data_IF_975992326838
#
_entry.id   IF_975992326838
#
_cell.length_a   1.000
_cell.length_b   1.000
_cell.length_c   1.000
_cell.angle_alpha   90.00
_cell.angle_beta   90.00
_cell.angle_gamma   90.00
#
_symmetry.space_group_name_H-M   'P 1'
#
loop_
_entity.id
_entity.type
_entity.pdbx_description
1 polymer ?
#
# COMPACT_ATOMS: atom_id res chain seq x y z
N UNK A 1 -26.79 -8.29 -9.70
CA UNK A 1 -26.21 -7.91 -8.56
C UNK A 1 -26.25 -8.66 -7.43
N UNK A 2 -24.81 -9.17 -7.12
CA UNK A 2 -24.35 -9.73 -5.84
C UNK A 2 -24.11 -9.22 -4.66
N UNK A 3 -23.90 -9.86 -3.33
CA UNK A 3 -23.95 -9.34 -2.09
C UNK A 3 -22.70 -7.73 -2.63
N UNK A 4 -21.19 -8.29 -3.08
CA UNK A 4 -20.67 -7.21 -3.06
C UNK A 4 -21.00 -6.34 -3.84
N UNK A 5 -21.02 -6.18 -5.01
CA UNK A 5 -21.82 -4.99 -5.57
C UNK A 5 -23.18 -4.58 -5.00
N UNK A 6 -23.40 -5.15 -4.20
CA UNK A 6 -24.73 -4.13 -3.65
C UNK A 6 -24.21 -3.41 -2.05
N UNK A 7 -22.68 -4.03 -1.57
CA UNK A 7 -21.69 -3.35 -0.53
C UNK A 7 -21.65 -2.29 -1.01
N UNK A 8 -21.01 -2.37 -2.57
CA UNK A 8 -19.92 -1.11 -3.23
C UNK A 8 -21.34 -0.14 -3.43
N UNK A 9 -22.57 -0.45 -4.01
CA UNK A 9 -23.44 0.49 -4.92
C UNK A 9 -24.41 1.26 -3.52
N UNK A 10 -24.16 0.80 -2.25
CA UNK A 10 -24.44 1.38 -1.04
C UNK A 10 -23.65 2.80 -0.31
N UNK A 11 -22.13 2.54 -1.09
CA UNK A 11 -21.62 3.75 -0.30
C UNK A 11 -22.05 5.03 -0.83
N UNK A 12 -22.08 6.20 0.07
CA UNK A 12 -22.36 7.45 -0.22
C UNK A 12 -21.84 8.25 -1.24
N UNK A 13 -21.68 7.42 -2.23
CA UNK A 13 -20.20 8.27 -3.37
C UNK A 13 -20.85 9.86 -3.75
N UNK A 14 -20.43 10.84 -3.97
CA UNK A 14 -20.87 11.95 -4.44
C UNK A 14 -20.88 11.33 -6.32
N UNK A 15 -21.22 12.25 -7.04
CA UNK A 15 -21.28 12.52 -8.36
C UNK A 15 -19.98 12.33 -8.95
N UNK A 16 -19.32 13.61 -8.81
CA UNK A 16 -17.65 13.22 -9.23
C UNK A 16 -16.84 11.85 -8.81
N UNK A 17 -16.38 11.09 -7.50
CA UNK A 17 -16.19 10.13 -7.05
C UNK A 17 -17.05 8.72 -7.90
N UNK A 18 -18.49 8.98 -7.97
CA UNK A 18 -19.22 7.93 -8.85
C UNK A 18 -18.24 8.10 -10.21
N UNK A 19 -18.31 9.10 -11.27
CA UNK A 19 -17.93 9.29 -12.32
C UNK A 19 -16.23 8.92 -12.22
N UNK A 20 -15.54 9.08 -12.01
CA UNK A 20 -13.87 8.75 -11.65
C UNK A 20 -14.25 6.89 -11.46
N UNK A 21 -14.64 6.24 -10.22
CA UNK A 21 -14.51 4.94 -9.95
C UNK A 21 -15.16 4.35 -11.28
N UNK A 22 -16.30 4.62 -11.93
CA UNK A 22 -16.47 4.36 -12.98
C UNK A 22 -15.26 4.48 -14.34
N UNK A 23 -14.61 5.38 -14.43
CA UNK A 23 -13.22 5.69 -15.60
C UNK A 23 -12.18 4.69 -14.61
N UNK A 24 -11.99 4.54 -13.28
CA UNK A 24 -11.19 3.61 -12.74
C UNK A 24 -11.56 2.20 -13.05
N UNK A 25 -12.43 1.86 -12.87
CA UNK A 25 -13.05 0.35 -13.67
C UNK A 25 -12.65 0.20 -14.93
N UNK A 26 -13.34 1.15 -16.09
CA UNK A 26 -13.21 0.74 -17.27
C UNK A 26 -11.57 0.71 -17.16
N UNK A 27 -10.42 1.73 -16.79
CA UNK A 27 -9.38 1.53 -17.63
C UNK A 27 -8.80 0.16 -16.12
N UNK A 28 -9.34 -0.47 -15.69
CA UNK A 28 -8.66 -1.59 -14.67
C UNK A 28 -8.76 -2.95 -15.70
N UNK A 29 -10.31 -2.82 -16.53
CA UNK A 29 -10.93 -3.97 -17.02
C UNK A 29 -9.91 -3.87 -18.79
N UNK A 30 -9.91 -2.87 -19.29
CA UNK A 30 -9.76 -2.20 -20.90
C UNK A 30 -8.16 -2.53 -20.57
N UNK A 31 -7.16 -2.02 -20.08
CA UNK A 31 -6.08 -0.99 -20.01
C UNK A 31 -4.88 -2.19 -18.85
N UNK A 32 -5.22 -2.36 -17.77
CA UNK A 32 -4.46 -2.81 -16.76
C UNK A 32 -4.39 -4.32 -16.50
N UNK A 33 -5.41 -4.76 -16.50
CA UNK A 33 -5.77 -6.42 -16.35
C UNK A 33 -5.36 -7.17 -17.52
N UNK A 34 -5.32 -6.84 -18.93
CA UNK A 34 -4.76 -7.29 -19.88
C UNK A 34 -3.21 -7.41 -19.92
N UNK A 35 -2.78 -6.55 -19.11
CA UNK A 35 -1.13 -6.57 -19.01
C UNK A 35 -0.68 -7.49 -17.64
N UNK A 36 -1.44 -8.01 -17.13
CA UNK A 36 -0.90 -7.80 -15.55
C UNK A 36 -0.06 -9.36 -15.78
N UNK A 37 -0.27 -10.42 -16.51
CA UNK A 37 -0.16 -11.52 -16.86
C UNK A 37 1.78 -11.19 -17.26
N UNK A 38 1.63 -10.42 -18.31
CA UNK A 38 2.78 -10.03 -19.10
C UNK A 38 4.45 -9.52 -18.08
N UNK A 39 3.80 -8.38 -16.99
CA UNK A 39 4.62 -7.69 -16.04
C UNK A 39 4.71 -8.86 -15.03
N UNK A 40 3.84 -9.75 -14.41
CA UNK A 40 4.29 -10.60 -13.70
C UNK A 40 5.31 -11.68 -14.13
N UNK A 41 5.56 -11.73 -15.51
CA UNK A 41 6.27 -12.68 -16.14
C UNK A 41 7.91 -11.90 -16.26
N UNK A 42 7.96 -10.28 -16.39
CA UNK A 42 8.91 -10.12 -17.24
C UNK A 42 9.40 -9.46 -16.04
N UNK A 43 8.23 -9.53 -14.62
CA UNK A 43 9.23 -8.39 -13.86
C UNK A 43 9.04 -7.00 -14.57
N UNK A 44 9.00 -6.77 -14.84
CA UNK A 44 9.21 -4.90 -15.82
C UNK A 44 8.26 -3.97 -15.01
N UNK A 45 9.41 -3.08 -14.86
CA UNK A 45 8.20 -1.67 -14.07
C UNK A 45 6.87 -1.54 -15.20
N UNK A 46 5.43 -1.33 -14.40
CA UNK A 46 4.23 -1.33 -15.70
C UNK A 46 4.74 0.24 -15.89
N UNK A 47 5.52 1.03 -16.70
CA UNK A 47 5.40 2.53 -16.77
C UNK A 47 3.38 2.44 -17.61
N UNK A 48 3.42 1.73 -18.68
CA UNK A 48 2.13 2.23 -19.39
C UNK A 48 1.02 2.33 -18.69
N UNK A 49 1.01 1.83 -17.43
CA UNK A 49 -0.26 1.54 -16.54
C UNK A 49 -0.27 2.77 -15.24
N UNK A 50 1.23 3.31 -15.11
CA UNK A 50 1.39 4.16 -14.33
C UNK A 50 1.09 5.71 -15.07
N UNK A 51 1.86 5.50 -16.75
CA UNK A 51 1.14 6.48 -17.87
C UNK A 51 -0.28 7.04 -17.55
N UNK A 52 -1.04 5.86 -17.61
CA UNK A 52 -2.42 5.51 -17.97
C UNK A 52 -3.51 6.08 -16.73
N UNK A 53 -2.89 5.61 -15.52
CA UNK A 53 -3.15 6.42 -13.71
C UNK A 53 -2.89 7.98 -14.28
N UNK A 54 -1.90 8.04 -14.55
CA UNK A 54 -1.64 9.71 -14.59
C UNK A 54 -2.13 10.35 -15.27
N UNK A 55 -2.51 9.96 -16.61
CA UNK A 55 -3.78 10.52 -17.57
C UNK A 55 -5.41 10.63 -17.09
N UNK A 56 -5.53 9.78 -15.89
CA UNK A 56 -6.95 9.78 -15.33
C UNK A 56 -6.41 10.71 -14.04
N UNK A 57 -5.50 11.52 -13.95
CA UNK A 57 -5.27 12.41 -12.63
C UNK A 57 -5.24 11.59 -11.31
N UNK A 58 -4.96 10.73 -10.84
CA UNK A 58 -5.58 9.82 -9.79
C UNK A 58 -4.25 10.30 -9.20
N UNK A 59 -3.22 10.74 -9.68
CA UNK A 59 -2.23 11.24 -8.71
C UNK A 59 -2.78 12.55 -7.64
N UNK A 60 -3.55 12.89 -8.19
CA UNK A 60 -4.09 14.61 -7.60
C UNK A 60 -5.17 14.33 -7.09
N UNK A 61 -5.61 13.22 -6.39
CA UNK A 61 -7.03 12.83 -5.98
C UNK A 61 -7.09 13.26 -4.39
N UNK A 62 -5.22 12.61 -3.89
CA UNK A 62 -5.19 13.46 -2.62
C UNK A 62 -4.24 14.40 -2.38
N UNK A 63 -3.93 15.13 -3.49
CA UNK A 63 -2.98 16.62 -2.84
C UNK A 63 -3.75 17.76 -3.07
N UNK A 64 -3.89 18.58 -2.01
CA UNK A 64 -5.33 19.86 -1.88
C UNK A 64 -4.56 20.46 -3.04
N UNK A 65 -5.63 21.51 -3.54
CA UNK A 65 -5.88 22.52 -4.50
C UNK A 65 -4.54 23.36 -4.58
N UNK A 66 -4.64 23.81 -3.27
CA UNK A 66 -3.90 25.01 -3.36
C UNK A 66 -2.18 24.66 -3.74
N UNK A 67 -1.83 23.38 -4.23
CA UNK A 67 -0.81 22.60 -4.70
C UNK A 67 -1.14 21.57 -5.73
N UNK A 68 -2.07 22.15 -6.71
CA UNK A 68 -2.33 21.32 -8.19
C UNK A 68 -3.11 20.53 -7.80
N UNK A 69 -3.66 19.79 -6.70
CA UNK A 69 -4.49 18.74 -6.68
C UNK A 69 -5.78 18.61 -7.15
N UNK A 70 -6.44 18.02 -6.70
CA UNK A 70 -8.34 17.64 -6.85
C UNK A 70 -8.55 16.74 -5.95
N UNK A 71 -8.64 16.74 -4.71
CA UNK A 71 -8.74 16.31 -3.40
C UNK A 71 -10.38 15.43 -3.67
N UNK A 72 -10.46 13.83 -3.71
CA UNK A 72 -11.62 13.36 -2.84
C UNK A 72 -11.35 12.55 -1.64
N UNK A 73 -12.56 12.27 -1.23
CA UNK A 73 -12.57 11.29 -0.14
C UNK A 73 -11.51 10.53 0.15
N UNK A 74 -11.14 10.27 1.17
CA UNK A 74 -10.17 8.77 1.71
C UNK A 74 -10.86 7.62 1.16
N UNK A 75 -12.54 7.41 1.38
CA UNK A 75 -12.98 6.38 1.14
C UNK A 75 -13.11 5.99 -0.47
N UNK A 76 -12.91 7.33 -1.97
CA UNK A 76 -12.72 6.83 -2.79
C UNK A 76 -11.42 6.47 -3.25
N UNK A 77 -10.59 6.95 -2.58
CA UNK A 77 -9.08 6.43 -2.52
C UNK A 77 -8.84 5.41 -2.32
N UNK A 78 -9.44 4.46 -1.45
CA UNK A 78 -9.35 3.20 -1.05
C UNK A 78 -10.12 2.23 -1.91
N UNK A 79 -11.57 2.56 -2.70
CA UNK A 79 -11.85 2.26 -3.69
C UNK A 79 -11.39 1.89 -4.76
N UNK A 80 -10.13 2.90 -5.18
CA UNK A 80 -9.39 2.90 -6.38
C UNK A 80 -8.24 2.18 -6.25
N UNK A 81 -7.65 2.10 -5.62
CA UNK A 81 -6.55 0.73 -4.61
C UNK A 81 -7.23 -0.37 -4.82
N UNK A 82 -8.23 -0.17 -4.28
CA UNK A 82 -9.01 -2.11 -4.14
C UNK A 82 -9.12 -2.38 -5.87
N UNK A 83 -10.01 -1.68 -6.81
CA UNK A 83 -10.38 -1.22 -8.31
C UNK A 83 -9.07 -1.92 -8.91
N UNK A 84 -7.78 -1.26 -8.77
CA UNK A 84 -6.53 -1.35 -9.39
C UNK A 84 -5.80 -2.83 -9.32
N UNK A 85 -6.07 -2.96 -7.99
CA UNK A 85 -5.57 -4.31 -7.54
C UNK A 85 -6.32 -5.05 -7.46
N UNK A 86 -7.27 -5.07 -7.99
CA UNK A 86 -8.05 -6.62 -8.30
C UNK A 86 -8.16 -6.68 -9.75
N UNK A 87 -7.40 -5.87 -10.65
CA UNK A 87 -6.79 -5.94 -12.08
C UNK A 87 -5.07 -6.77 -11.87
N UNK A 88 -4.70 -5.78 -11.24
CA UNK A 88 -3.09 -6.14 -10.97
C UNK A 88 -2.45 -5.91 -9.41
N UNK A 89 -2.51 -6.37 -8.88
CA UNK A 89 -1.60 -6.32 -7.68
C UNK A 89 -0.61 -5.48 -7.76
N UNK A 90 0.37 -5.59 -8.60
CA UNK A 90 1.65 -4.64 -9.04
C UNK A 90 1.61 -3.05 -8.77
N UNK A 91 0.40 -3.37 -9.74
CA UNK A 91 -0.09 -1.83 -10.54
C UNK A 91 -0.56 -0.95 -9.21
N UNK A 92 -1.46 -1.70 -8.45
CA UNK A 92 -2.39 -1.32 -7.26
C UNK A 92 -1.26 -1.07 -5.74
N UNK A 93 -0.49 -1.73 -5.69
CA UNK A 93 0.86 -1.52 -4.81
C UNK A 93 1.59 -0.02 -5.21
N UNK A 94 2.14 0.08 -6.32
CA UNK A 94 2.77 0.95 -7.21
C UNK A 94 1.90 2.59 -6.77
N UNK A 95 0.89 2.51 -7.21
CA UNK A 95 0.48 3.83 -6.94
C UNK A 95 -0.41 3.90 -5.30
N UNK A 96 -0.47 2.95 -4.55
CA UNK A 96 -0.62 2.98 -3.11
C UNK A 96 0.78 3.25 -2.38
N UNK A 97 1.99 2.90 -3.01
CA UNK A 97 2.88 3.68 -2.18
C UNK A 97 3.07 5.03 -2.37
N UNK A 98 2.81 5.52 -3.61
CA UNK A 98 2.74 7.07 -3.93
C UNK A 98 2.00 7.70 -2.79
N UNK A 99 0.42 7.53 -2.63
CA UNK A 99 0.14 7.89 -1.10
C UNK A 99 0.86 7.82 -0.13
N UNK A 100 1.47 7.02 0.46
CA UNK A 100 2.54 6.57 1.69
C UNK A 100 3.54 7.59 1.62
N UNK A 101 4.42 7.50 1.09
CA UNK A 101 5.35 8.36 0.98
C UNK A 101 4.82 10.00 0.71
N UNK A 102 4.17 10.59 0.33
CA UNK A 102 3.57 11.97 -0.30
C UNK A 102 2.79 12.34 1.09
N UNK A 103 2.63 11.67 1.80
CA UNK A 103 1.28 11.96 2.61
C UNK A 103 2.01 12.22 4.16
N UNK A 104 3.83 12.03 4.44
CA UNK A 104 4.29 12.79 5.22
C UNK A 104 4.66 13.77 4.99
N UNK A 105 5.48 14.40 3.81
CA UNK A 105 5.35 15.46 3.21
C UNK A 105 3.94 16.76 3.15
N UNK A 106 2.59 15.91 3.32
CA UNK A 106 1.55 16.70 3.06
C UNK A 106 1.35 17.05 4.55
N UNK A 107 1.58 15.95 5.77
CA UNK A 107 0.98 16.44 7.04
C UNK A 107 1.66 16.88 7.58
N UNK A 108 3.27 17.07 7.29
CA UNK A 108 4.40 17.38 8.45
C UNK A 108 5.19 18.43 7.77
N UNK A 109 5.48 18.86 6.33
CA UNK A 109 5.72 19.68 5.33
C UNK A 109 5.97 21.12 5.94
N UNK A 110 6.70 21.94 5.70
CA UNK A 110 6.52 23.40 5.94
C UNK A 110 5.84 23.79 4.41
N UNK A 111 5.44 24.93 4.12
CA UNK A 111 5.06 25.64 3.06
C UNK A 111 5.71 25.87 1.76
N UNK A 112 6.91 26.27 1.99
CA UNK A 112 8.02 26.06 1.10
C UNK A 112 8.13 24.66 0.44
N UNK A 113 8.40 23.55 1.56
CA UNK A 113 8.52 22.26 1.10
C UNK A 113 7.11 21.92 -0.36
N UNK A 114 5.83 22.03 0.67
CA UNK A 114 4.53 21.59 -0.12
C UNK A 114 4.48 22.39 -1.39
N UNK A 115 4.65 23.25 -1.79
CA UNK A 115 4.86 24.11 -2.33
C UNK A 115 5.71 23.73 -3.73
N UNK A 116 7.23 23.81 -3.22
CA UNK A 116 8.09 23.30 -4.32
C UNK A 116 7.95 21.26 -4.39
N UNK A 117 7.06 20.94 -4.07
CA UNK A 117 7.43 19.54 -4.40
C UNK A 117 6.20 18.72 -4.77
N UNK A 118 4.74 19.03 -3.72
CA UNK A 118 2.87 18.63 -4.65
C UNK A 118 3.17 18.68 -5.44
N UNK A 119 3.56 19.11 -6.25
CA UNK A 119 2.82 19.88 -8.09
C UNK A 119 3.21 19.03 -8.59
N UNK A 120 4.62 18.53 -8.29
CA UNK A 120 5.44 17.49 -9.25
C UNK A 120 4.47 15.98 -9.27
N UNK A 121 4.45 15.70 -7.95
CA UNK A 121 3.40 14.62 -7.09
C UNK A 121 2.64 14.62 -8.31
N UNK A 122 1.12 15.65 -8.14
CA UNK A 122 0.21 15.99 -8.80
C UNK A 122 -0.18 15.50 -10.13
N UNK A 123 1.71 15.76 -10.50
CA UNK A 123 1.64 15.59 -12.17
C UNK A 123 1.49 14.05 -12.41
N UNK A 124 1.88 13.53 -11.61
CA UNK A 124 2.61 12.20 -11.70
C UNK A 124 3.55 11.93 -11.53
N UNK A 125 4.63 12.43 -10.73
CA UNK A 125 5.57 12.27 -9.93
C UNK A 125 5.66 11.08 -9.03
N UNK A 126 6.50 10.28 -8.96
CA UNK A 126 6.91 8.77 -8.37
C UNK A 126 7.75 9.18 -6.68
N UNK A 127 7.20 8.45 -5.77
CA UNK A 127 7.84 8.41 -4.24
C UNK A 127 7.78 7.33 -3.57
N UNK A 128 8.71 7.40 -2.80
CA UNK A 128 9.05 5.82 -2.08
C UNK A 128 9.19 6.51 -0.17
N UNK A 129 8.51 5.55 0.64
CA UNK A 129 8.84 5.66 1.57
C UNK A 129 9.70 5.00 2.46
N UNK A 130 11.02 5.37 2.96
CA UNK A 130 12.18 4.83 3.21
C UNK A 130 12.46 4.65 4.51
N UNK A 131 12.29 3.57 4.69
CA UNK A 131 11.85 3.21 6.44
C UNK A 131 13.27 1.36 6.42
N UNK A 132 12.51 0.78 5.82
CA UNK A 132 13.45 -0.35 6.89
C UNK A 132 14.82 -0.66 6.39
N UNK A 133 15.60 -1.42 7.17
CA UNK A 133 16.90 -1.59 6.95
C UNK A 133 17.27 -3.29 6.75
N UNK A 134 18.67 -3.36 6.73
CA UNK A 134 18.78 -5.01 6.62
C UNK A 134 18.95 -6.24 8.04
N UNK A 135 18.71 -4.43 9.17
CA UNK A 135 18.93 -5.35 10.56
C UNK A 135 17.33 -4.81 11.43
N UNK A 136 16.79 -3.72 10.53
CA UNK A 136 15.30 -3.22 11.34
C UNK A 136 14.48 -3.09 10.30
N UNK A 137 13.61 -4.47 10.69
CA UNK A 137 12.01 -4.53 10.00
C UNK A 137 11.31 -4.38 10.69
N UNK A 138 10.80 -5.30 11.35
CA UNK A 138 9.54 -5.14 12.30
C UNK A 138 10.15 -4.12 13.80
N UNK A 139 11.42 -4.11 14.16
CA UNK A 139 11.64 -2.77 15.00
C UNK A 139 12.55 -2.39 13.58
N UNK A 140 11.58 -1.00 13.76
CA UNK A 140 11.75 -0.13 13.04
C UNK A 140 12.37 0.88 13.55
N UNK A 141 12.31 1.43 15.38
CA UNK A 141 13.34 2.19 15.88
C UNK A 141 14.75 1.55 16.18
N UNK A 142 15.81 0.40 16.05
CA UNK A 142 16.91 -0.27 15.78
C UNK A 142 17.18 0.12 14.43
N UNK A 143 16.79 1.00 13.65
CA UNK A 143 17.45 1.31 12.01
C UNK A 143 18.82 2.28 12.28
N UNK A 144 19.67 2.36 11.39
CA UNK A 144 21.16 2.73 11.69
C UNK A 144 21.57 3.81 10.60
N UNK A 145 20.44 4.24 9.89
CA UNK A 145 20.87 5.35 9.11
C UNK A 145 20.73 6.40 9.81
N UNK A 146 21.79 7.49 9.81
CA UNK A 146 22.83 8.75 10.61
C UNK A 146 22.47 9.20 9.72
N UNK A 147 21.56 10.90 10.55
CA UNK A 147 21.54 12.40 10.06
C UNK A 147 22.89 13.44 10.72
N UNK A 148 23.68 13.59 10.44
CA UNK A 148 24.13 14.73 10.51
C UNK A 148 24.28 15.94 10.86
N UNK A 149 23.92 16.80 11.33
CA UNK A 149 23.75 18.68 10.87
C UNK A 149 24.99 18.64 10.53
N UNK A 150 25.64 19.54 9.11
CA UNK A 150 26.63 20.32 9.21
C UNK A 150 26.69 21.68 8.49
N UNK A 151 26.28 22.74 9.77
CA UNK A 151 25.93 24.09 9.24
C UNK A 151 24.95 24.19 8.59
N UNK A 152 24.52 24.90 7.40
CA UNK A 152 23.23 24.46 6.46
C UNK A 152 22.46 23.15 5.71
N UNK A 153 23.42 22.51 5.99
CA UNK A 153 23.68 21.05 5.35
C UNK A 153 22.87 19.60 6.37
N UNK A 154 22.26 18.77 5.87
CA UNK A 154 22.38 17.60 6.45
C UNK A 154 23.83 16.66 5.90
N UNK A 155 24.61 15.98 6.54
CA UNK A 155 24.82 14.77 6.27
C UNK A 155 24.03 13.41 6.29
N UNK A 156 23.53 12.79 5.47
CA UNK A 156 23.44 11.09 5.76
C UNK A 156 24.33 10.33 5.10
N UNK A 157 23.96 9.05 5.99
CA UNK A 157 25.00 7.96 5.83
C UNK A 157 24.30 6.77 5.87
N UNK A 158 24.30 5.14 5.50
CA UNK A 158 23.48 4.05 5.86
C UNK A 158 22.85 3.55 4.44
N UNK A 159 22.16 2.83 4.67
CA UNK A 159 21.53 1.66 3.67
C UNK A 159 20.20 1.85 3.95
N UNK A 160 19.34 0.87 3.09
CA UNK A 160 18.20 0.62 3.13
C UNK A 160 17.21 -0.47 2.22
N UNK A 161 16.80 -0.99 3.06
CA UNK A 161 16.43 -2.43 1.73
C UNK A 161 14.68 -2.65 1.62
N UNK A 162 14.46 -3.30 0.78
CA UNK A 162 12.80 -3.61 0.43
C UNK A 162 11.77 -2.32 0.44
N UNK A 163 12.41 -0.81 -0.59
CA UNK A 163 12.00 0.04 -0.72
C UNK A 163 11.30 -0.20 -2.05
N UNK A 164 9.66 -0.22 -1.33
CA UNK A 164 8.87 -0.07 -3.28
C UNK A 164 8.92 1.27 -3.74
N UNK A 165 8.79 0.76 -5.05
CA UNK A 165 8.88 2.40 -5.96
C UNK A 165 10.90 3.15 -5.81
N UNK A 166 11.33 2.58 -5.16
CA UNK A 166 12.73 3.17 -4.77
C UNK A 166 13.94 3.02 -5.81
N UNK A 167 13.36 2.49 -7.00
CA UNK A 167 14.35 2.21 -8.26
C UNK A 167 13.43 3.14 -9.33
N UNK A 168 12.55 3.85 -8.63
CA UNK A 168 12.00 4.72 -9.75
C UNK A 168 11.58 6.22 -9.37
N UNK A 169 11.28 6.27 -8.12
CA UNK A 169 11.21 7.25 -7.59
C UNK A 169 11.61 8.58 -7.60
N UNK A 170 11.05 9.67 -8.15
CA UNK A 170 11.67 11.13 -8.43
C UNK A 170 11.73 11.69 -6.64
N UNK A 171 11.12 11.14 -5.87
CA UNK A 171 11.21 11.77 -4.33
C UNK A 171 11.02 10.59 -3.28
N UNK A 172 11.97 10.88 -2.27
CA UNK A 172 12.00 9.99 -1.12
C UNK A 172 12.28 10.42 0.07
N UNK A 173 10.79 9.88 1.10
CA UNK A 173 10.95 10.14 2.44
C UNK A 173 11.56 9.21 3.10
N UNK A 174 12.56 10.08 3.42
CA UNK A 174 13.93 8.73 4.33
C UNK A 174 14.08 9.28 6.05
N UNK A 175 13.62 7.84 6.61
CA UNK A 175 13.63 8.37 8.26
C UNK A 175 15.34 7.42 8.41
N UNK A 176 15.56 8.18 9.19
CA UNK A 176 17.20 8.05 9.69
C UNK A 176 17.12 8.67 11.07
N UNK A 177 18.37 8.61 11.79
CA UNK A 177 18.78 8.90 13.38
C UNK A 177 19.76 9.98 13.30
N UNK A 178 18.73 11.01 13.99
CA UNK A 178 19.55 12.55 14.05
C UNK A 178 21.28 12.16 15.66
N UNK A 179 22.53 12.42 14.83
CA UNK A 179 23.47 11.96 15.38
C UNK A 179 23.58 12.39 16.90
N UNK A 180 22.74 13.80 16.99
CA UNK A 180 23.47 14.64 18.05
C UNK A 180 21.72 14.50 19.11
N UNK A 181 21.31 13.77 18.85
CA UNK A 181 19.83 13.05 20.02
C UNK A 181 20.38 11.63 20.62
N UNK A 182 19.99 11.35 21.55
CA UNK A 182 20.31 10.61 22.08
C UNK A 182 19.26 9.60 22.33
N UNK A 183 19.25 8.21 22.44
CA UNK A 183 17.50 7.50 22.57
C UNK A 183 17.46 6.85 21.00
N UNK A 184 16.90 5.66 20.96
CA UNK A 184 16.49 5.40 19.67
C UNK A 184 15.45 5.87 19.19
N UNK A 185 14.72 6.28 19.96
CA UNK A 185 13.39 6.64 19.48
C UNK A 185 13.41 7.95 19.38
N UNK A 186 13.73 8.61 20.12
CA UNK A 186 13.77 9.61 20.66
C UNK A 186 14.63 11.12 19.34
N UNK A 187 16.04 9.83 18.91
CA UNK A 187 16.71 10.47 17.45
C UNK A 187 15.68 10.43 16.12
N UNK A 188 15.17 9.65 15.87
CA UNK A 188 14.66 9.39 14.66
C UNK A 188 14.02 11.01 14.07
N UNK A 189 14.29 10.82 12.50
CA UNK A 189 14.05 12.43 11.92
C UNK A 189 13.40 11.96 10.80
N UNK A 190 13.26 12.55 9.97
CA UNK A 190 12.58 12.41 9.00
C UNK A 190 12.91 13.58 7.30
N UNK A 191 13.58 12.79 6.68
CA UNK A 191 14.16 14.22 5.73
C UNK A 191 13.74 13.86 4.20
N UNK A 192 13.59 14.46 3.28
CA UNK A 192 13.15 14.62 1.92
C UNK A 192 14.46 14.50 1.18
N UNK A 193 14.67 13.76 0.28
CA UNK A 193 15.37 13.08 -0.26
C UNK A 193 15.26 13.07 -2.09
N UNK A 194 15.72 14.06 -2.69
CA UNK A 194 15.56 13.82 -4.24
C UNK A 194 16.26 13.29 -5.36
N UNK A 195 15.91 12.33 -6.20
CA UNK A 195 16.73 11.42 -7.17
C UNK A 195 17.49 12.00 -7.79
N UNK A 196 18.77 11.88 -8.34
CA UNK A 196 20.10 12.32 -8.47
C UNK A 196 21.02 12.77 -7.61
N UNK A 197 20.46 13.29 -6.24
CA UNK A 197 21.40 14.17 -5.01
C UNK A 197 23.00 13.26 -4.56
N UNK A 198 23.85 13.82 -5.27
CA UNK A 198 25.22 13.20 -5.25
C UNK A 198 25.39 12.16 -3.73
N UNK A 199 26.34 10.89 -3.65
CA UNK A 199 25.98 10.32 -2.87
C UNK A 199 24.92 9.55 -2.65
N UNK A 200 23.89 9.46 -3.40
CA UNK A 200 22.56 8.59 -3.02
C UNK A 200 22.67 7.08 -4.47
N UNK A 201 22.72 6.13 -4.41
CA UNK A 201 22.43 4.98 -5.20
C UNK A 201 21.58 4.11 -4.75
N UNK A 202 21.06 3.23 -6.03
CA UNK A 202 20.05 2.53 -6.27
C UNK A 202 21.78 0.98 -5.98
N UNK A 203 21.23 0.32 -5.22
CA UNK A 203 22.19 -0.90 -5.40
C UNK A 203 21.52 -1.89 -6.03
N UNK A 204 20.93 -2.12 -5.73
CA UNK A 204 19.76 -3.09 -6.72
C UNK A 204 18.43 -3.46 -6.55
N UNK A 205 17.36 -4.42 -7.11
CA UNK A 205 16.46 -4.65 -6.57
C UNK A 205 16.06 -6.26 -6.60
N UNK A 206 14.52 -6.41 -5.64
CA UNK A 206 14.68 -7.61 -5.23
C UNK A 206 13.83 -8.40 -6.40
N UNK A 207 14.35 -9.84 -6.49
CA UNK A 207 13.32 -11.25 -7.06
C UNK A 207 12.82 -11.70 -6.47
N UNK A 208 11.19 -11.42 -6.40
CA UNK A 208 9.87 -11.15 -5.72
C UNK A 208 9.04 -12.68 -5.88
N UNK A 209 8.57 -13.33 -5.10
CA UNK A 209 7.54 -14.10 -5.21
C UNK A 209 6.69 -13.76 -6.17
N UNK A 210 5.68 -12.76 -5.60
CA UNK A 210 4.54 -12.40 -6.27
C UNK A 210 4.68 -10.53 -6.48
N UNK A 211 4.05 -9.75 -6.46
CA UNK A 211 4.06 -8.00 -6.75
C UNK A 211 5.23 -7.79 -7.73
N UNK A 212 5.10 -8.98 -8.95
CA UNK A 212 7.30 -8.86 -8.95
C UNK A 212 7.44 -7.62 -9.85
N UNK A 213 6.48 -6.79 -11.02
CA UNK A 213 6.18 -5.97 -11.56
C UNK A 213 6.38 -4.21 -10.35
N UNK A 214 5.63 -4.28 -9.29
CA UNK A 214 6.57 -3.60 -8.18
C UNK A 214 8.29 -3.53 -8.12
N UNK A 215 8.70 -2.87 -8.08
CA UNK A 215 10.10 -2.08 -8.12
C UNK A 215 10.01 -2.47 -6.64
N UNK A 216 10.98 -2.93 -5.97
CA UNK A 216 11.66 -3.15 -5.09
C UNK A 216 12.94 -2.98 -4.75
N UNK A 217 13.41 -1.97 -3.99
CA UNK A 217 14.48 -1.63 -4.14
C UNK A 217 15.55 -1.85 -2.77
N UNK A 218 16.90 -1.98 -2.95
CA UNK A 218 18.02 -1.48 -2.27
C UNK A 218 18.64 0.09 -2.16
N UNK A 219 18.90 0.64 -1.33
CA UNK A 219 19.21 2.09 -1.34
C UNK A 219 20.83 2.10 -0.81
N UNK A 220 21.71 3.11 -0.97
CA UNK A 220 22.97 3.34 -0.22
C UNK A 220 23.00 4.96 -0.11
N UNK A 221 23.30 5.40 1.07
CA UNK A 221 23.91 6.48 1.10
C UNK A 221 25.26 6.60 1.31
N UNK A 222 25.86 7.27 0.42
CA UNK A 222 27.47 7.69 1.25
C UNK A 222 27.61 9.09 1.46
N UNK A 223 27.80 10.18 2.30
CA UNK A 223 28.01 10.92 2.79
C UNK A 223 26.83 12.05 2.11
N UNK A 224 25.91 11.73 1.64
CA UNK A 224 24.76 12.24 0.81
C UNK A 224 24.65 13.70 1.66
N UNK A 225 24.86 14.78 0.90
CA UNK A 225 24.24 15.98 1.47
C UNK A 225 22.87 16.72 0.96
N UNK A 226 22.31 16.76 1.84
CA UNK A 226 21.01 17.35 1.51
C UNK A 226 21.33 19.09 2.33
N UNK A 227 20.28 19.87 2.08
CA UNK A 227 19.95 21.04 2.39
C UNK A 227 19.57 20.64 3.89
N UNK A 228 19.49 21.79 5.19
CA UNK A 228 18.34 21.23 6.18
C UNK A 228 17.31 21.64 5.86
N UNK A 229 16.69 22.71 5.10
CA UNK A 229 15.39 22.52 4.87
C UNK A 229 14.36 21.55 4.34
N UNK A 230 15.26 20.66 4.25
CA UNK A 230 14.63 19.03 3.46
C UNK A 230 14.25 18.40 5.01
N UNK A 231 14.59 18.62 6.40
CA UNK A 231 14.04 18.23 7.31
C UNK A 231 12.46 18.40 7.30
N UNK A 232 12.31 17.23 7.60
CA UNK A 232 10.79 17.31 7.71
C UNK A 232 10.52 17.91 9.52
N UNK A 233 9.35 18.81 9.71
CA UNK A 233 9.36 19.25 11.28
C UNK A 233 11.02 19.14 11.66
N UNK A 234 11.20 19.05 13.34
CA UNK A 234 12.46 19.15 13.91
C UNK A 234 12.87 17.63 13.69
N UNK A 235 14.37 17.83 14.61
CA UNK A 235 15.36 16.60 14.63
C UNK A 235 14.04 16.21 16.01
N UNK A 236 14.14 14.81 15.64
CA UNK A 236 13.39 13.72 16.57
C UNK A 236 11.90 13.46 16.69
N UNK A 237 11.44 14.70 15.81
CA UNK A 237 10.16 14.02 14.96
C UNK A 237 9.82 13.14 14.34
N UNK A 238 10.65 12.75 14.08
CA UNK A 238 10.33 11.36 13.11
C UNK A 238 9.54 10.18 12.95
N UNK A 239 9.51 9.49 14.99
CA UNK A 239 8.77 8.44 15.03
C UNK A 239 6.97 8.91 15.02
N UNK A 240 7.06 10.65 15.66
CA UNK A 240 5.29 10.60 14.76
C UNK A 240 5.11 10.76 13.65
N UNK A 241 6.01 11.30 12.82
CA UNK A 241 5.81 11.57 11.52
C UNK A 241 5.57 10.20 10.79
N UNK A 242 6.35 9.05 11.31
CA UNK A 242 6.30 7.59 10.78
C UNK A 242 5.01 6.72 11.57
N UNK A 243 4.55 7.27 12.54
CA UNK A 243 3.31 6.52 13.21
C UNK A 243 1.89 6.90 12.81
N UNK A 244 2.03 8.14 12.42
CA UNK A 244 0.89 8.96 11.98
C UNK A 244 0.58 8.39 10.24
N UNK A 245 2.16 8.25 9.33
CA UNK A 245 1.83 7.79 8.32
C UNK A 245 1.52 6.60 7.94
N UNK A 246 1.95 5.62 9.05
CA UNK A 246 1.22 4.30 9.11
C UNK A 246 -0.04 3.90 9.40
N UNK A 247 -0.86 4.99 10.38
CA UNK A 247 -2.27 4.63 10.58
C UNK A 247 -2.84 4.91 9.02
N UNK A 248 -2.42 6.15 8.11
CA UNK A 248 -3.16 6.33 6.89
C UNK A 248 -2.75 5.21 6.04
N UNK A 249 -1.73 4.84 6.35
CA UNK A 249 -1.24 3.92 4.81
C UNK A 249 -1.64 2.21 5.15
N UNK A 250 -1.96 1.81 6.51
CA UNK A 250 -2.43 0.82 6.77
C UNK A 250 -4.06 0.28 5.86
N UNK A 251 -4.79 1.00 5.74
CA UNK A 251 -6.08 0.67 5.39
C UNK A 251 -5.93 0.82 3.83
N UNK A 252 -4.95 1.74 3.20
CA UNK A 252 -4.71 1.40 1.50
C UNK A 252 -4.22 0.19 1.27
N UNK A 253 -3.39 -0.09 2.47
CA UNK A 253 -3.04 -2.39 2.21
C UNK A 253 -3.97 -2.93 2.28
N UNK A 254 -4.57 -2.57 3.48
CA UNK A 254 -6.12 -3.30 3.25
C UNK A 254 -6.96 -3.67 2.01
N UNK A 255 -6.84 -2.26 1.34
CA UNK A 255 -8.14 -2.31 0.34
C UNK A 255 -7.19 -2.92 -0.87
N UNK A 256 -5.90 -2.75 -1.04
CA UNK A 256 -5.16 -3.22 -2.22
C UNK A 256 -5.29 -4.81 -1.64
N UNK A 257 -5.27 -5.85 -0.52
CA UNK A 257 -5.37 -7.10 -0.24
C UNK A 257 -7.01 -7.78 -0.25
N UNK A 258 -7.89 -6.49 -0.39
CA UNK A 258 -9.41 -6.82 -0.63
C UNK A 258 -9.17 -6.91 -2.23
N UNK A 259 -8.84 -6.27 -2.98
CA UNK A 259 -8.99 -5.97 -4.46
C UNK A 259 -8.66 -7.86 -4.64
N UNK A 260 -7.17 -8.02 -4.53
CA UNK A 260 -6.90 -9.26 -4.66
C UNK A 260 -7.72 -10.15 -4.45
N UNK A 261 -8.19 -10.15 -3.42
CA UNK A 261 -9.58 -11.10 -2.97
C UNK A 261 -10.45 -11.18 -3.29
N UNK A 262 -11.09 -10.31 -4.26
CA UNK A 262 -12.29 -10.10 -4.78
C UNK A 262 -11.76 -10.82 -6.36
N UNK A 263 -10.49 -10.54 -6.76
CA UNK A 263 -10.36 -11.09 -8.19
C UNK A 263 -10.02 -12.67 -7.90
N UNK A 264 -9.44 -13.28 -6.64
CA UNK A 264 -9.49 -14.56 -6.43
C UNK A 264 -10.71 -15.32 -6.36
N UNK A 265 -11.67 -14.34 -5.55
CA UNK A 265 -13.15 -15.14 -5.55
C UNK A 265 -13.64 -15.11 -6.94
N UNK A 266 -13.97 -14.38 -7.26
CA UNK A 266 -14.49 -13.98 -8.58
C UNK A 266 -14.18 -14.88 -9.46
N UNK A 267 -13.16 -15.12 -9.80
CA UNK A 267 -12.59 -16.38 -10.58
C UNK A 267 -13.07 -17.82 -10.39
N UNK A 268 -12.63 -17.74 -8.66
CA UNK A 268 -13.14 -19.49 -8.59
C UNK A 268 -14.67 -19.41 -8.75
N UNK A 269 -15.46 -18.11 -8.91
CA UNK A 269 -16.61 -18.46 -8.66
C UNK A 269 -17.24 -18.54 -9.96
N UNK A 270 -16.86 -18.18 -11.08
CA UNK A 270 -17.22 -18.13 -12.73
C UNK A 270 -16.66 -19.53 -12.25
N UNK A 271 -15.61 -20.04 -12.72
CA UNK A 271 -14.82 -21.16 -12.50
C UNK A 271 -15.79 -22.43 -12.19
N UNK A 272 -16.31 -22.46 -10.95
CA UNK A 272 -16.87 -23.18 -10.58
C UNK A 272 -18.41 -23.21 -10.97
N UNK A 273 -18.92 -22.00 -11.66
CA UNK A 273 -19.89 -22.49 -12.10
C UNK A 273 -20.10 -22.90 -13.63
N UNK A 274 -18.95 -23.09 -14.28
CA UNK A 274 -18.81 -23.84 -15.39
C UNK A 274 -18.18 -25.33 -15.17
N UNK A 275 -17.18 -25.66 -14.47
CA UNK A 275 -16.53 -26.91 -14.25
C UNK A 275 -17.85 -27.77 -13.87
N UNK A 276 -17.53 -29.18 -14.55
CA UNK A 276 -18.47 -30.10 -14.29
C UNK A 276 -17.86 -31.18 -13.36
N UNK A 277 -17.94 -32.04 -12.36
CA UNK A 277 -17.68 -33.17 -12.34
C UNK A 277 -18.88 -34.09 -11.54
N UNK A 278 -18.73 -35.37 -11.79
CA UNK A 278 -19.78 -36.58 -11.56
C UNK A 278 -20.72 -35.93 -11.82
N UNK A 279 -20.86 -35.42 -12.79
CA UNK A 279 -22.54 -34.45 -14.15
C UNK A 279 -23.26 -33.39 -13.07
N UNK A 280 -22.09 -32.93 -12.02
CA UNK A 280 -23.14 -31.39 -11.68
C UNK A 280 -21.93 -30.42 -12.09
N UNK A 281 -22.28 -28.70 -11.45
CA UNK A 281 -21.36 -28.07 -11.41
C UNK A 281 -20.66 -28.01 -10.63
N UNK A 282 -19.40 -27.58 -10.11
CA UNK A 282 -18.57 -27.31 -8.87
C UNK A 282 -19.31 -26.78 -7.81
N UNK A 283 -20.47 -26.05 -7.80
CA UNK A 283 -20.81 -24.75 -6.92
C UNK A 283 -22.01 -25.34 -6.74
N UNK A 284 -22.44 -26.57 -7.54
CA UNK A 284 -23.57 -27.52 -6.70
C UNK A 284 -23.43 -28.69 -5.53
N UNK A 285 -22.03 -28.76 -5.28
CA UNK A 285 -21.43 -29.43 -4.16
C UNK A 285 -21.66 -28.62 -2.78
N UNK A 286 -22.57 -29.33 -1.95
CA UNK A 286 -22.53 -28.73 -0.83
C UNK A 286 -21.64 -28.11 0.16
N UNK A 287 -20.88 -29.14 0.27
CA UNK A 287 -19.15 -28.85 0.70
C UNK A 287 -18.72 -27.74 0.06
N UNK A 288 -18.77 -27.53 -1.43
CA UNK A 288 -17.60 -26.32 -1.48
C UNK A 288 -18.91 -25.04 -1.59
N UNK A 289 -20.14 -25.23 -1.56
CA UNK A 289 -21.27 -24.01 -1.16
C UNK A 289 -21.19 -23.43 0.04
N UNK A 290 -20.90 -23.97 1.18
CA UNK A 290 -20.59 -23.65 2.60
C UNK A 290 -18.97 -22.97 2.42
N UNK A 291 -18.07 -23.23 1.69
CA UNK A 291 -16.65 -22.64 1.92
C UNK A 291 -16.86 -21.27 1.03
N UNK A 292 -17.93 -21.13 -0.05
CA UNK A 292 -17.70 -19.90 -0.45
C UNK A 292 -18.40 -18.83 0.28
N UNK A 293 -19.83 -19.76 1.22
CA UNK A 293 -20.56 -18.75 1.72
C UNK A 293 -19.59 -17.93 3.17
N UNK A 294 -18.58 -18.94 3.42
CA UNK A 294 -17.89 -18.54 4.84
C UNK A 294 -16.93 -17.06 4.16
N UNK A 295 -16.54 -17.78 3.27
CA UNK A 295 -15.47 -16.84 2.73
C UNK A 295 -16.41 -15.20 2.21
N UNK A 296 -17.45 -15.60 1.22
CA UNK A 296 -18.08 -14.71 0.84
C UNK A 296 -18.97 -13.63 1.96
N UNK A 297 -18.97 -14.32 3.50
CA UNK A 297 -19.55 -13.45 4.46
C UNK A 297 -18.49 -12.59 5.20
N UNK A 298 -17.29 -13.23 4.99
CA UNK A 298 -15.86 -12.93 5.72
C UNK A 298 -15.46 -11.53 5.43
N UNK A 299 -15.67 -11.37 4.00
CA UNK A 299 -15.33 -10.29 2.72
C UNK A 299 -16.03 -9.16 3.30
N UNK A 300 -17.36 -9.72 2.98
CA UNK A 300 -18.66 -8.31 2.95
C UNK A 300 -18.20 -7.53 4.66
N UNK A 301 -17.64 -8.94 5.67
CA UNK A 301 -17.54 -7.87 6.79
C UNK A 301 -16.35 -7.01 6.94
N UNK A 302 -15.19 -7.79 6.33
CA UNK A 302 -13.88 -7.30 6.37
C UNK A 302 -13.86 -5.70 5.57
N UNK A 303 -14.79 -5.72 4.12
CA UNK A 303 -14.99 -4.42 3.27
C UNK A 303 -15.71 -3.63 4.24
N UNK A 304 -17.05 -4.01 5.13
CA UNK A 304 -17.82 -2.95 5.84
C UNK A 304 -16.89 -2.30 7.06
N UNK A 305 -15.66 -3.06 7.07
CA UNK A 305 -15.17 -2.63 8.21
C UNK A 305 -14.09 -1.44 7.22
N UNK A 306 -13.66 -1.63 5.90
CA UNK A 306 -12.93 -1.35 5.69
C UNK A 306 -13.45 0.61 5.32
N UNK A 307 -14.69 0.19 5.26
CA UNK A 307 -15.36 1.88 4.85
C UNK A 307 -15.51 2.33 6.15
N UNK A 308 -15.90 1.74 7.48
CA UNK A 308 -16.00 2.18 8.55
C UNK A 308 -14.78 3.33 9.06
N UNK A 309 -13.48 2.39 8.71
CA UNK A 309 -11.68 3.18 9.10
C UNK A 309 -11.37 4.04 8.73
N UNK A 310 -12.12 3.89 7.13
CA UNK A 310 -12.21 5.22 6.28
C UNK A 310 -12.86 6.44 6.45
N UNK A 311 -13.94 6.49 7.17
CA UNK A 311 -14.95 7.24 7.51
C UNK A 311 -14.26 7.82 9.12
N UNK A 312 -13.62 7.14 9.96
CA UNK A 312 -13.05 7.46 11.18
C UNK A 312 -11.95 8.28 11.05
N UNK A 313 -10.94 8.10 9.87
CA UNK A 313 -9.72 8.62 9.25
C UNK A 313 -10.39 10.08 9.11
N UNK A 314 -11.22 10.23 8.34
CA UNK A 314 -11.85 11.52 7.06
C UNK A 314 -12.07 12.59 8.59
N UNK A 315 -13.00 11.45 9.31
CA UNK A 315 -13.50 12.63 10.15
C UNK A 315 -12.62 13.01 12.19
N UNK A 316 -11.14 12.70 11.23
CA UNK A 316 -9.90 12.71 12.14
C UNK A 316 -10.36 12.24 13.59
N UNK A 317 -10.93 11.34 13.47
CA UNK A 317 -11.09 10.69 14.76
C UNK A 317 -10.13 10.17 15.71
N UNK A 318 -9.75 10.54 17.22
CA UNK A 318 -8.71 10.07 17.89
C UNK A 318 -8.18 8.40 17.74
N UNK A 319 -6.78 8.42 17.40
CA UNK A 319 -5.98 7.21 17.78
C UNK A 319 -6.91 6.11 16.72
N UNK A 320 -7.00 6.17 15.72
CA UNK A 320 -7.58 5.30 14.52
C UNK A 320 -6.58 4.28 14.37
N UNK A 321 -5.47 4.10 15.13
CA UNK A 321 -4.32 3.24 14.59
C UNK A 321 -4.49 1.91 15.11
N UNK A 322 -5.63 1.16 16.01
CA UNK A 322 -5.79 -0.21 16.17
C UNK A 322 -6.81 -0.53 15.61
N UNK A 323 -7.87 0.28 14.58
CA UNK A 323 -9.02 0.47 13.73
C UNK A 323 -8.02 -0.07 12.53
N UNK A 324 -6.79 0.43 11.90
CA UNK A 324 -6.09 0.50 11.14
C UNK A 324 -5.53 -1.04 11.05
N UNK A 325 -4.60 -1.00 12.09
CA UNK A 325 -4.38 -2.59 12.29
C UNK A 325 -5.54 -3.95 12.61
N UNK A 326 -6.40 -3.46 13.08
CA UNK A 326 -7.39 -4.51 12.90
C UNK A 326 -7.64 -5.03 11.68
N UNK A 327 -8.21 -3.40 10.82
CA UNK A 327 -8.62 -3.94 9.42
C UNK A 327 -7.12 -4.54 8.77
N UNK A 328 -6.14 -4.11 8.63
CA UNK A 328 -5.03 -4.42 7.73
C UNK A 328 -4.69 -6.05 8.19
N UNK A 329 -4.78 -6.05 9.36
CA UNK A 329 -4.47 -7.96 9.51
C UNK A 329 -5.69 -8.96 9.50
N UNK A 330 -7.09 -8.19 9.36
CA UNK A 330 -8.12 -8.93 9.12
C UNK A 330 -8.12 -9.25 7.61
N UNK A 331 -8.46 -8.18 7.02
CA UNK A 331 -7.99 -8.45 5.29
C UNK A 331 -6.75 -9.47 4.89
N UNK A 332 -5.69 -9.00 5.14
CA UNK A 332 -4.33 -9.61 4.58
C UNK A 332 -4.60 -10.67 4.81
N UNK A 333 -5.14 -11.87 6.10
CA UNK A 333 -5.14 -13.02 6.17
C UNK A 333 -6.42 -13.56 5.59
N UNK A 334 -7.49 -12.96 5.38
CA UNK A 334 -8.11 -13.14 4.60
C UNK A 334 -8.08 -13.33 2.82
N UNK A 335 -7.74 -12.01 2.83
CA UNK A 335 -6.93 -12.29 1.15
C UNK A 335 -6.39 -13.77 0.87
N UNK A 336 -5.14 -13.96 1.89
CA UNK A 336 -4.21 -15.07 1.43
C UNK A 336 -5.26 -16.37 1.15
N UNK A 337 -6.22 -16.35 2.45
CA UNK A 337 -7.21 -17.56 2.84
C UNK A 337 -7.92 -17.85 0.98
N UNK A 338 -8.59 -16.60 0.63
CA UNK A 338 -9.54 -16.70 -0.15
C UNK A 338 -8.35 -16.91 -1.63
N UNK A 339 -7.17 -16.73 -2.12
CA UNK A 339 -6.63 -16.66 -2.85
C UNK A 339 -6.16 -18.05 -3.06
N UNK A 340 -5.39 -18.97 -1.95
CA UNK A 340 -5.28 -20.11 -1.38
C UNK A 340 -6.36 -21.14 -1.92
N UNK A 341 -7.89 -20.94 -1.38
CA UNK A 341 -8.89 -21.66 -1.86
C UNK A 341 -9.43 -21.48 -2.97
N UNK A 342 -8.93 -20.55 -3.84
CA UNK A 342 -9.23 -20.19 -5.43
C UNK A 342 -8.36 -20.89 -5.98
N UNK A 343 -7.51 -21.49 -5.51
CA UNK A 343 -6.42 -22.35 -6.35
C UNK A 343 -6.87 -23.72 -6.16
N UNK A 344 -7.26 -24.16 -4.88
CA UNK A 344 -7.74 -25.26 -4.63
C UNK A 344 -9.28 -25.59 -5.40
N UNK A 345 -9.89 -24.27 -5.60
CA UNK A 345 -11.17 -25.07 -6.42
C UNK A 345 -11.29 -24.61 -8.17
N UNK A 346 -9.98 -24.55 -8.11
CA UNK A 346 -9.68 -24.97 -9.92
C UNK A 346 -8.85 -26.07 -9.72
N UNK A 347 -8.43 -26.80 -8.59
CA UNK A 347 -7.49 -27.75 -8.87
C UNK A 347 -6.12 -27.41 -9.76
N UNK A 348 -6.13 -28.75 -10.65
CA UNK A 348 -4.93 -28.57 -11.34
C UNK A 348 -4.62 -27.24 -12.48
N UNK A 349 -5.62 -26.90 -12.77
CA UNK A 349 -5.56 -25.63 -13.88
C UNK A 349 -5.37 -24.37 -12.78
N UNK A 350 -5.63 -24.08 -11.08
CA UNK A 350 -5.38 -23.20 -10.65
C UNK A 350 -4.00 -23.19 -10.00
N UNK A 351 -3.39 -24.03 -10.38
CA UNK A 351 -2.09 -24.38 -10.16
C UNK A 351 -0.95 -23.83 -11.47
N UNK A 352 -1.84 -24.19 -12.70
CA UNK A 352 -1.07 -23.66 -13.73
C UNK A 352 -1.16 -22.72 -14.61
N UNK A 353 -0.24 -21.56 -14.77
CA UNK A 353 -0.07 -20.04 -15.23
C UNK A 353 -0.91 -19.41 -16.33
N UNK A 354 -2.09 -20.70 -16.64
CA UNK A 354 -2.99 -19.64 -17.44
C UNK A 354 -4.23 -19.72 -16.67
N UNK A 355 -4.20 -19.95 -15.74
CA UNK A 355 -5.39 -18.89 -14.63
C UNK A 355 -4.39 -18.17 -13.72
N UNK A 356 -5.26 -16.79 -13.69
CA UNK A 356 -4.38 -15.86 -12.44
C UNK A 356 -4.22 -16.20 -11.16
N UNK A 357 -4.80 -17.01 -11.01
CA UNK A 357 -5.67 -17.93 -9.41
C UNK A 357 -4.12 -17.65 -8.17
N UNK A 358 -2.89 -18.73 -9.36
CA UNK A 358 -1.71 -18.79 -8.72
C UNK A 358 -0.76 -17.50 -8.40
N UNK A 359 -0.67 -16.22 -9.41
CA UNK A 359 -0.31 -15.20 -9.22
C UNK A 359 -1.28 -14.36 -8.29
N UNK A 360 -2.42 -14.04 -7.98
CA UNK A 360 -3.37 -13.58 -6.59
C UNK A 360 -2.99 -14.39 -5.51
N UNK A 361 -2.26 -15.73 -5.12
CA UNK A 361 -1.91 -16.29 -4.56
C UNK A 361 -0.49 -15.88 -3.71
N UNK A 362 0.40 -15.71 -5.13
CA UNK A 362 1.85 -15.20 -4.84
C UNK A 362 1.72 -13.86 -4.05
N UNK A 363 0.80 -12.84 -5.06
CA UNK A 363 0.66 -11.29 -4.65
C UNK A 363 0.20 -11.39 -3.10
N UNK A 364 -0.78 -11.75 -2.82
CA UNK A 364 -1.62 -12.05 -1.89
C UNK A 364 -0.72 -11.94 -0.76
N UNK A 365 0.54 -13.17 -0.59
CA UNK A 365 1.59 -13.06 0.91
C UNK A 365 2.14 -11.70 0.76
N UNK A 366 2.59 -11.10 0.38
CA UNK A 366 3.56 -9.68 0.75
C UNK A 366 2.61 -8.75 1.57
N UNK A 367 1.14 -9.17 1.64
CA UNK A 367 -0.07 -7.79 2.53
C UNK A 367 0.47 -8.49 3.58
N UNK A 368 0.50 -9.68 4.40
CA UNK A 368 0.45 -10.41 5.65
C UNK A 368 1.82 -9.92 6.14
N UNK A 369 3.15 -9.25 5.26
CA UNK A 369 4.27 -8.84 5.64
C UNK A 369 4.71 -7.32 6.20
N UNK A 370 4.46 -7.18 5.03
CA UNK A 370 4.98 -5.37 4.94
C UNK A 370 3.81 -4.04 5.85
N UNK A 371 4.03 -2.97 6.05
CA UNK A 371 3.74 -2.09 6.95
C UNK A 371 3.28 -2.36 7.79
N UNK A 372 4.02 -3.20 8.44
CA UNK A 372 4.08 -4.15 9.80
C UNK A 372 3.52 -5.33 9.78
N UNK A 373 4.48 -6.47 10.26
CA UNK A 373 3.76 -8.10 9.89
C UNK A 373 2.22 -7.87 10.91
N UNK A 374 1.46 -9.25 10.65
CA UNK A 374 0.45 -9.58 10.91
C UNK A 374 0.48 -10.05 12.41
N UNK A 375 1.79 -10.40 12.64
CA UNK A 375 2.15 -9.95 14.35
C UNK A 375 2.60 -9.16 15.10
N UNK A 376 3.09 -8.53 14.69
CA UNK A 376 3.09 -6.65 15.31
C UNK A 376 1.57 -5.89 15.29
N UNK A 377 0.62 -6.51 13.72
CA UNK A 377 -0.36 -6.11 14.55
C UNK A 377 -1.27 -6.76 15.49
N UNK A 378 -1.07 -8.22 15.64
CA UNK A 378 -1.67 -8.64 16.69
C UNK A 378 -1.48 -8.59 18.39
N UNK A 379 0.00 -7.87 18.21
CA UNK A 379 0.56 -7.13 19.49
C UNK A 379 0.24 -6.14 19.46
N UNK A 380 0.19 -4.89 18.33
CA UNK A 380 -0.73 -3.29 18.93
C UNK A 380 -2.12 -3.62 19.70
N UNK A 381 -2.82 -4.36 18.53
CA UNK A 381 -4.28 -4.71 19.44
C UNK A 381 -4.44 -5.48 20.15
N UNK A 382 -3.13 -6.69 21.14
CA UNK A 382 -3.48 -7.42 22.17
C UNK A 382 -2.97 -5.69 23.36
N UNK A 383 -2.12 -5.71 22.65
CA UNK A 383 -1.16 -4.12 24.15
C UNK A 383 -2.73 -3.27 24.49
N UNK A 384 -3.57 -2.50 23.43
CA UNK A 384 -4.17 -1.71 23.76
C UNK A 384 -5.16 -2.18 24.57
N UNK A 385 -5.75 -3.54 25.38
CA UNK A 385 -6.32 -4.07 26.51
C UNK A 385 -5.53 -3.79 27.66
N UNK A 386 -3.86 -3.49 27.44
CA UNK A 386 -3.83 -4.00 28.72
C UNK A 386 -3.85 -2.21 29.63
N UNK A 387 -4.52 -2.24 30.91
CA UNK A 387 -4.23 -1.74 31.97
C UNK A 387 -3.07 -1.14 31.95
N UNK A 388 -2.79 0.56 31.93
CA UNK A 388 -2.07 1.67 32.17
C UNK A 388 -1.51 1.53 33.42
N UNK A 389 -1.07 1.12 34.12
CA UNK A 389 -0.36 1.25 35.28
C UNK A 389 0.10 3.20 35.85
N UNK A 390 -0.93 3.82 36.42
CA UNK A 390 -0.62 5.04 37.03
C UNK A 390 0.80 4.98 37.60
N UNK A 391 1.99 5.02 36.70
CA UNK A 391 3.18 5.96 36.86
C UNK A 391 2.69 7.00 37.75
#
# INVERSE_FOLDING_TARGET
MNVLERLDAAQPWTQEETMLLDSVRQLAAEKIAPRAAHYDKTAEFPWDNVKDINNLGLNAMFIPEAYGGAPLSYACYLACVREISEACASTGIIWATNFHAIKPLMDFGNEEQKQRLLPRMAEGGLAALVITEPTAGSDATGMKTTFTPDGDSIIMNGSKIFISNGDVSDLYIVFGKWSEIAGDKESISAVVLEKGTPGFSITGTEDKMGTRASGTASLAFDQVRIPRANLLCEPGDGLKILLASLNKSRPSVAAHALGIARAAFNDAIAYMNDRRQSGKRLLEFQGLQFNVADLAAELVMVESWLWRVAQLIESNAPNVGIEASILKLKATDLAMRIATDAVQFLGGYGYCKDYRVERLMRDAKITQIWEGTNQIHRQLIGRSFLKKEKR
#
